data_IF_572831261253
#
_entry.id   IF_572831261253
#
_cell.length_a   1.000
_cell.length_b   1.000
_cell.length_c   1.000
_cell.angle_alpha   90.00
_cell.angle_beta   90.00
_cell.angle_gamma   90.00
#
_symmetry.space_group_name_H-M   'P 1'
#
loop_
_entity.id
_entity.type
_entity.pdbx_description
1 polymer ?
#
# COMPACT_ATOMS: atom_id res chain seq x y z
N UNK A 1 29.46 -6.19 17.43
CA UNK A 1 30.55 -6.24 17.08
C UNK A 1 29.95 -5.66 14.96
N UNK A 2 29.88 -4.42 15.30
CA UNK A 2 29.01 -3.13 14.04
C UNK A 2 30.43 -2.49 13.77
N UNK A 3 30.91 -2.81 12.87
CA UNK A 3 31.93 -1.67 12.12
C UNK A 3 33.32 -1.48 12.25
N UNK A 4 34.52 -0.80 12.60
CA UNK A 4 35.55 -0.79 12.50
C UNK A 4 35.73 0.07 11.55
N UNK A 5 35.86 1.58 11.64
CA UNK A 5 36.31 2.80 10.98
C UNK A 5 37.97 2.80 10.04
N UNK A 6 37.63 1.63 9.25
CA UNK A 6 38.99 1.83 8.55
C UNK A 6 38.73 2.91 7.20
N UNK A 7 40.01 3.27 6.58
CA UNK A 7 39.25 3.94 5.40
C UNK A 7 39.83 3.25 4.33
N UNK A 8 38.82 3.53 3.47
CA UNK A 8 38.67 2.66 2.40
C UNK A 8 37.65 2.58 1.35
N UNK A 9 37.42 1.72 0.25
CA UNK A 9 36.10 1.60 -0.42
C UNK A 9 35.17 0.44 0.41
N UNK A 10 34.07 1.16 0.42
CA UNK A 10 32.62 0.15 1.31
C UNK A 10 32.25 0.24 0.32
N UNK A 11 31.87 -1.91 -0.08
CA UNK A 11 31.52 -1.91 -1.18
C UNK A 11 30.71 -2.62 -0.58
N UNK A 12 28.91 -2.56 -0.96
CA UNK A 12 27.99 -3.12 -0.24
C UNK A 12 27.50 -4.41 -1.52
N UNK A 13 27.34 -5.49 -1.76
CA UNK A 13 27.05 -6.60 -2.61
C UNK A 13 26.04 -6.85 -2.08
N UNK A 14 24.33 -6.96 -2.40
CA UNK A 14 23.11 -7.30 -1.91
C UNK A 14 23.08 -8.62 -2.83
N UNK A 15 22.64 -9.58 -2.35
CA UNK A 15 22.52 -11.06 -2.91
C UNK A 15 21.06 -10.63 -3.44
N UNK A 16 20.45 -9.79 -3.09
CA UNK A 16 18.69 -10.02 -3.13
C UNK A 16 18.43 -9.39 -4.73
N UNK A 17 17.37 -9.97 -5.42
CA UNK A 17 16.64 -9.36 -6.35
C UNK A 17 16.16 -7.65 -5.86
N UNK A 18 17.30 -6.66 -6.46
CA UNK A 18 16.34 -5.39 -7.00
C UNK A 18 15.01 -5.25 -7.16
N UNK A 19 14.31 -4.95 -6.03
CA UNK A 19 12.37 -4.67 -6.19
C UNK A 19 12.50 -3.26 -7.27
N UNK A 20 13.67 -2.93 -7.12
CA UNK A 20 12.81 -1.77 -8.40
C UNK A 20 13.08 -2.50 -10.23
N UNK A 21 13.78 -3.31 -10.08
CA UNK A 21 14.00 -4.20 -11.54
C UNK A 21 13.41 -5.11 -11.75
N UNK A 22 12.63 -5.73 -10.71
CA UNK A 22 11.66 -6.74 -10.44
C UNK A 22 10.39 -6.13 -11.03
N UNK A 23 9.99 -4.74 -10.45
CA UNK A 23 8.99 -4.01 -10.56
C UNK A 23 8.91 -3.76 -11.98
N UNK A 24 10.07 -3.12 -12.81
CA UNK A 24 10.37 -2.86 -14.15
C UNK A 24 10.14 -3.74 -15.15
N UNK A 25 10.33 -5.28 -14.78
CA UNK A 25 10.14 -6.32 -15.71
C UNK A 25 8.41 -6.25 -15.87
N UNK A 26 8.18 -6.98 -14.30
CA UNK A 26 6.50 -6.71 -14.09
C UNK A 26 5.76 -5.77 -14.52
N UNK A 27 6.02 -5.01 -14.92
CA UNK A 27 5.33 -3.39 -15.32
C UNK A 27 4.61 -4.02 -16.68
N UNK A 28 5.70 -4.74 -17.64
CA UNK A 28 5.95 -4.73 -19.07
C UNK A 28 4.66 -5.55 -19.18
N UNK A 29 4.74 -7.23 -18.91
CA UNK A 29 4.32 -7.98 -18.82
C UNK A 29 2.50 -7.91 -18.45
N UNK A 30 2.57 -6.98 -17.17
CA UNK A 30 1.10 -6.10 -16.74
C UNK A 30 0.54 -5.51 -17.62
N UNK A 31 1.47 -4.84 -18.26
CA UNK A 31 0.78 -3.91 -19.24
C UNK A 31 0.21 -4.63 -20.40
N UNK A 32 1.08 -6.15 -20.99
CA UNK A 32 0.23 -6.31 -21.67
C UNK A 32 -0.18 -7.45 -21.58
N UNK A 33 -1.05 -7.90 -20.51
CA UNK A 33 -1.97 -8.51 -20.26
C UNK A 33 -2.76 -8.20 -20.28
N UNK A 34 -2.86 -7.06 -19.59
CA UNK A 34 -4.28 -5.55 -19.65
C UNK A 34 -5.08 -5.44 -20.92
N UNK A 35 -3.74 -5.22 -21.75
CA UNK A 35 -3.98 -5.00 -22.84
C UNK A 35 -4.89 -6.12 -24.22
N UNK A 36 -4.48 -7.54 -23.54
CA UNK A 36 -4.95 -8.66 -23.91
C UNK A 36 -6.21 -9.02 -23.74
N UNK A 37 -6.77 -7.98 -22.91
CA UNK A 37 -7.94 -8.44 -21.98
C UNK A 37 -8.00 -9.40 -20.73
N UNK A 38 -6.88 -9.69 -20.65
CA UNK A 38 -6.86 -10.77 -19.13
C UNK A 38 -7.11 -10.24 -17.95
N UNK A 39 -8.03 -10.69 -16.84
CA UNK A 39 -8.33 -10.06 -15.87
C UNK A 39 -7.03 -9.90 -14.77
N UNK A 40 -6.40 -9.33 -14.64
CA UNK A 40 -5.19 -8.69 -13.81
C UNK A 40 -5.75 -8.24 -12.47
N UNK A 41 -4.86 -9.09 -11.19
CA UNK A 41 -5.23 -8.41 -9.72
C UNK A 41 -4.11 -7.24 -9.10
N UNK A 42 -4.30 -6.29 -9.20
CA UNK A 42 -3.25 -5.21 -8.29
C UNK A 42 -3.48 -4.89 -7.16
N UNK A 43 -2.25 -5.04 -6.07
CA UNK A 43 -2.68 -5.16 -4.92
C UNK A 43 -1.91 -3.31 -4.65
N UNK A 44 -3.03 -2.44 -4.33
CA UNK A 44 -2.57 -1.00 -3.40
C UNK A 44 -2.64 -1.47 -1.94
N UNK A 45 -1.55 -0.50 -0.93
CA UNK A 45 -1.76 -0.15 0.08
C UNK A 45 -1.84 1.08 0.28
N UNK A 46 -2.49 1.66 1.54
CA UNK A 46 -2.82 2.75 1.70
C UNK A 46 -2.66 3.13 4.02
N UNK A 47 -2.77 3.89 4.19
CA UNK A 47 -3.21 4.56 5.50
C UNK A 47 -4.50 5.25 5.80
N UNK A 48 -5.15 4.79 6.48
CA UNK A 48 -6.33 5.71 6.63
C UNK A 48 -5.72 6.76 7.37
N UNK A 49 -6.13 7.80 6.86
CA UNK A 49 -5.92 9.55 7.58
C UNK A 49 -6.73 9.49 8.94
N UNK A 50 -7.72 8.86 8.89
CA UNK A 50 -8.55 8.91 10.25
C UNK A 50 -8.38 8.24 11.55
N UNK A 51 -7.69 6.95 11.19
CA UNK A 51 -7.33 5.81 12.32
C UNK A 51 -5.94 6.06 12.33
N UNK A 52 -5.14 6.57 11.31
CA UNK A 52 -3.29 7.14 11.98
C UNK A 52 -3.31 8.07 13.06
N UNK A 53 -2.30 7.40 13.99
CA UNK A 53 -2.16 8.31 15.39
C UNK A 53 -0.69 9.43 15.01
N UNK A 54 -0.02 9.40 14.37
CA UNK A 54 0.71 10.12 13.91
C UNK A 54 2.73 10.00 14.47
N UNK A 55 2.34 8.81 15.02
CA UNK A 55 3.40 8.21 15.81
C UNK A 55 4.99 7.73 14.73
N UNK A 56 4.52 8.04 13.49
CA UNK A 56 5.27 7.41 12.28
C UNK A 56 6.41 6.46 12.45
N UNK A 57 6.17 5.30 13.41
CA UNK A 57 7.39 4.25 13.62
C UNK A 57 7.07 3.54 12.46
N UNK A 58 5.87 3.01 11.56
CA UNK A 58 6.00 2.66 10.35
C UNK A 58 7.08 2.77 9.19
N UNK A 59 7.20 4.49 9.17
CA UNK A 59 8.50 4.43 8.77
C UNK A 59 9.40 4.64 8.67
N UNK A 60 10.10 4.78 10.18
CA UNK A 60 11.64 3.49 10.59
C UNK A 60 11.31 2.41 11.13
N UNK A 61 10.77 1.30 11.00
CA UNK A 61 10.93 0.08 10.73
C UNK A 61 10.64 -0.46 9.46
N UNK A 62 10.22 0.00 8.41
CA UNK A 62 9.94 -0.72 6.97
C UNK A 62 11.34 0.16 6.10
N UNK A 63 11.74 1.02 6.14
CA UNK A 63 12.92 2.05 5.18
C UNK A 63 11.51 2.06 3.78
N UNK A 64 10.55 2.31 3.63
CA UNK A 64 9.96 1.61 2.40
C UNK A 64 10.29 3.18 1.93
N UNK A 65 10.56 3.10 0.68
CA UNK A 65 11.06 5.22 -0.02
C UNK A 65 9.42 5.33 -0.84
N UNK A 66 8.25 4.35 -1.23
CA UNK A 66 7.24 5.08 -1.01
C UNK A 66 6.54 5.56 0.34
N UNK A 67 6.57 5.56 1.19
CA UNK A 67 5.92 5.53 2.36
C UNK A 67 6.74 7.13 3.03
N UNK A 68 5.48 7.96 2.89
CA UNK A 68 5.83 9.53 3.37
C UNK A 68 5.49 10.04 3.98
N UNK A 69 5.29 11.59 4.41
CA UNK A 69 3.91 11.76 5.29
C UNK A 69 2.98 13.08 4.44
N UNK A 70 2.08 13.54 4.48
CA UNK A 70 0.96 13.86 4.17
C UNK A 70 0.80 14.74 5.43
N UNK A 71 0.06 16.71 4.95
CA UNK A 71 -0.80 17.21 5.49
C UNK A 71 -1.66 16.67 6.28
N UNK A 72 -2.32 16.86 7.57
CA UNK A 72 -3.90 16.14 7.89
C UNK A 72 -4.67 16.77 7.51
N UNK A 73 -6.01 15.82 7.41
CA UNK A 73 -7.00 16.31 6.54
C UNK A 73 -7.73 17.23 7.33
N UNK A 74 -7.21 17.35 9.15
CA UNK A 74 -8.35 17.97 10.12
C UNK A 74 -7.17 19.32 9.99
N UNK A 75 -8.10 20.27 10.49
CA UNK A 75 -7.58 21.61 10.86
C UNK A 75 -6.92 21.44 12.61
N UNK A 76 -7.88 20.39 13.26
CA UNK A 76 -7.55 20.58 14.50
C UNK A 76 -6.67 19.52 14.68
N UNK A 77 -6.02 18.84 13.49
CA UNK A 77 -4.53 17.92 14.16
C UNK A 77 -3.27 18.63 13.39
N UNK A 78 -2.17 19.04 13.84
CA UNK A 78 -1.06 19.28 13.77
C UNK A 78 -0.06 18.64 13.15
N UNK A 79 -0.38 17.02 13.54
CA UNK A 79 0.58 16.13 13.48
C UNK A 79 0.36 15.39 12.06
N UNK A 80 1.42 15.41 10.85
CA UNK A 80 1.23 14.71 9.52
C UNK A 80 0.56 13.46 9.66
N UNK A 81 0.03 12.70 8.69
CA UNK A 81 -0.53 11.72 8.60
C UNK A 81 0.50 10.82 7.52
N UNK A 82 0.79 9.81 8.10
CA UNK A 82 1.81 8.57 6.64
C UNK A 82 1.03 8.35 5.93
N UNK A 83 1.50 8.73 4.44
CA UNK A 83 0.88 7.91 3.28
C UNK A 83 1.95 7.38 2.28
N UNK A 84 1.25 6.73 1.61
CA UNK A 84 1.69 5.49 0.50
C UNK A 84 1.45 6.39 -0.69
N UNK A 85 2.84 6.94 -1.26
CA UNK A 85 2.60 7.58 -2.77
C UNK A 85 1.98 6.79 -3.81
N UNK A 86 2.03 7.69 -4.84
CA UNK A 86 1.71 6.27 -6.18
C UNK A 86 2.97 5.53 -6.46
N UNK A 87 4.08 5.62 -6.03
CA UNK A 87 5.13 5.01 -6.79
C UNK A 87 5.15 3.86 -5.81
N UNK A 88 4.26 3.44 -5.32
CA UNK A 88 4.56 2.11 -4.42
C UNK A 88 3.92 0.90 -5.27
N UNK A 89 5.15 0.05 -5.42
CA UNK A 89 4.95 -1.35 -5.71
C UNK A 89 4.15 -2.42 -5.44
N UNK A 90 3.67 -2.11 -4.51
CA UNK A 90 2.45 -3.10 -3.65
C UNK A 90 3.13 -4.70 -3.26
N UNK A 91 4.72 -3.99 -2.81
CA UNK A 91 5.14 -5.49 -1.94
C UNK A 91 4.84 -6.18 -0.98
N UNK A 92 4.10 -5.51 -0.08
CA UNK A 92 3.37 -5.88 1.33
C UNK A 92 4.01 -5.81 2.09
N UNK A 93 5.43 -5.81 2.62
CA UNK A 93 5.92 -5.27 3.55
C UNK A 93 5.68 -4.35 4.56
N UNK A 94 5.33 -2.96 4.09
CA UNK A 94 5.10 -2.06 5.21
C UNK A 94 3.37 -2.81 5.95
N UNK A 95 3.06 -2.94 5.50
CA UNK A 95 1.01 -3.58 5.52
C UNK A 95 0.98 -4.74 6.78
N UNK A 96 2.09 -5.71 6.27
CA UNK A 96 2.94 -6.63 7.15
C UNK A 96 3.18 -7.02 8.16
N UNK A 97 4.04 -5.91 7.88
CA UNK A 97 5.15 -5.49 9.56
C UNK A 97 4.10 -4.80 10.63
N UNK A 98 3.93 -3.76 10.29
CA UNK A 98 2.58 -2.54 10.97
C UNK A 98 1.56 -3.81 11.39
N UNK A 99 1.21 -4.53 10.76
CA UNK A 99 0.04 -5.64 11.04
C UNK A 99 0.63 -6.57 12.50
N UNK A 100 1.37 -7.29 11.82
CA UNK A 100 2.21 -8.28 12.84
C UNK A 100 2.91 -7.29 14.22
N UNK A 101 3.32 -6.80 14.05
CA UNK A 101 3.90 -5.39 15.48
C UNK A 101 2.95 -4.79 15.93
N UNK A 102 1.49 -5.20 15.43
CA UNK A 102 0.26 -4.17 16.16
C UNK A 102 0.73 -2.81 16.41
N UNK A 103 1.25 -2.31 15.32
CA UNK A 103 1.95 -0.65 15.72
C UNK A 103 0.90 0.34 15.07
N UNK A 104 0.10 -0.23 13.67
CA UNK A 104 -0.78 1.03 13.27
C UNK A 104 -1.56 0.39 12.57
N UNK A 105 -3.16 0.42 13.33
CA UNK A 105 -4.37 0.14 12.81
C UNK A 105 -4.73 0.54 11.64
N UNK A 106 -4.23 1.68 10.75
CA UNK A 106 -3.93 2.35 9.71
C UNK A 106 -4.14 1.67 7.99
N UNK A 107 -2.86 0.91 8.52
CA UNK A 107 -2.66 0.19 7.18
C UNK A 107 -3.66 -0.67 6.38
N UNK A 108 -4.32 -0.35 5.16
CA UNK A 108 -5.15 -1.08 4.65
C UNK A 108 -5.04 -1.64 3.33
N UNK A 109 -4.91 -2.80 3.34
CA UNK A 109 -4.97 -3.36 1.74
C UNK A 109 -6.04 -3.00 0.64
N UNK A 110 -6.19 -2.65 -0.60
CA UNK A 110 -7.28 -2.85 -1.69
C UNK A 110 -6.58 -3.32 -2.92
N UNK A 111 -7.58 -4.33 -3.53
CA UNK A 111 -7.65 -4.86 -4.78
C UNK A 111 -7.84 -3.95 -5.92
N UNK A 112 -6.98 -3.61 -6.74
CA UNK A 112 -7.45 -3.11 -8.02
C UNK A 112 -7.31 -4.00 -9.16
N UNK A 113 -9.02 -4.36 -9.72
CA UNK A 113 -9.32 -5.28 -10.91
C UNK A 113 -9.30 -4.40 -12.25
N UNK A 114 -7.97 -5.25 -13.05
CA UNK A 114 -8.22 -4.41 -14.35
C UNK A 114 -9.06 -5.95 -15.03
N UNK A 115 -9.64 -5.64 -16.15
CA UNK A 115 -10.66 -6.45 -16.81
C UNK A 115 -11.74 -7.33 -16.04
N UNK A 116 -12.48 -6.76 -15.52
CA UNK A 116 -13.49 -7.18 -14.54
C UNK A 116 -14.18 -8.59 -15.59
N UNK A 117 -14.46 -9.74 -14.91
CA UNK A 117 -15.10 -10.82 -15.59
C UNK A 117 -16.89 -10.08 -15.22
N UNK A 118 -17.47 -10.89 -15.57
CA UNK A 118 -18.73 -11.23 -15.37
C UNK A 118 -19.26 -11.38 -14.09
N UNK A 119 -19.18 -11.90 -13.14
CA UNK A 119 -18.97 -12.37 -11.85
C UNK A 119 -18.26 -11.34 -10.91
N UNK A 120 -17.17 -10.83 -11.32
CA UNK A 120 -16.54 -9.86 -10.54
C UNK A 120 -17.64 -8.62 -10.95
N UNK A 121 -18.36 -7.62 -11.91
CA UNK A 121 -19.76 -7.17 -12.15
C UNK A 121 -21.00 -7.07 -11.40
N UNK A 122 -21.09 -8.80 -11.50
CA UNK A 122 -22.57 -9.02 -10.75
C UNK A 122 -22.52 -8.72 -9.07
N UNK A 123 -21.27 -9.41 -8.21
CA UNK A 123 -20.50 -9.26 -6.96
C UNK A 123 -20.92 -7.49 -6.87
N UNK A 124 -20.35 -6.83 -7.57
CA UNK A 124 -20.22 -5.18 -7.53
C UNK A 124 -21.51 -4.97 -7.56
N UNK A 125 -22.24 -4.63 -8.56
CA UNK A 125 -24.03 -4.82 -8.27
C UNK A 125 -24.77 -5.15 -7.07
N UNK A 126 -24.23 -6.38 -6.92
CA UNK A 126 -24.95 -6.99 -5.26
C UNK A 126 -24.51 -5.66 -4.33
N UNK A 127 -23.09 -5.57 -4.27
CA UNK A 127 -22.47 -5.43 -2.98
C UNK A 127 -23.15 -3.83 -3.07
N UNK A 128 -23.07 -2.77 -3.72
CA UNK A 128 -23.41 -1.26 -4.21
C UNK A 128 -24.94 -1.53 -3.43
N UNK A 129 -25.62 -2.15 -4.12
CA UNK A 129 -27.00 -1.96 -3.69
C UNK A 129 -27.45 -2.77 -2.19
N UNK A 130 -26.91 -3.17 -1.42
CA UNK A 130 -26.40 -4.25 0.15
C UNK A 130 -25.97 -2.54 0.50
N UNK A 131 -24.83 -1.76 0.43
CA UNK A 131 -24.27 -0.84 1.08
C UNK A 131 -25.40 0.52 1.20
N UNK A 132 -25.84 0.64 -0.14
CA UNK A 132 -26.81 1.15 -0.06
C UNK A 132 -28.01 1.51 0.56
N UNK A 133 -28.82 0.17 0.76
CA UNK A 133 -29.78 -0.35 1.70
C UNK A 133 -29.59 -0.22 3.01
N UNK A 134 -28.00 -0.74 3.27
CA UNK A 134 -28.07 -0.31 4.77
C UNK A 134 -27.99 0.66 5.19
N UNK A 135 -26.86 1.68 4.08
CA UNK A 135 -26.52 3.32 4.43
C UNK A 135 -27.82 3.62 4.72
N UNK A 136 -28.81 3.12 3.29
CA UNK A 136 -30.53 4.11 3.85
C UNK A 136 -31.17 4.02 5.42
N UNK A 137 -31.05 3.10 5.80
CA UNK A 137 -31.73 2.44 6.91
C UNK A 137 -30.95 3.01 8.09
N UNK A 138 -30.27 4.35 7.99
CA UNK A 138 -29.38 4.88 8.72
C UNK A 138 -28.51 4.79 9.85
N UNK A 139 -27.33 3.64 9.32
CA UNK A 139 -25.86 3.30 10.02
C UNK A 139 -24.72 4.68 9.37
N UNK A 140 -25.16 5.40 10.08
CA UNK A 140 -24.04 6.21 10.08
C UNK A 140 -23.96 6.67 11.65
N UNK A 141 -22.52 5.76 11.94
CA UNK A 141 -21.69 5.90 13.03
C UNK A 141 -20.44 6.51 13.00
#
# INVERSE_FOLDING_TARGET
EAYEEDEGLRVIISRGECQLEKTRREKVVLKKNIKEGKRMVQKRLGVDADVCTGDHSCMRYNGCPSLTLKESPTILRDDPVAFIEHSCVGCGLCGEIAHAAVLCPSFYRVEVIDNPSLIDRIGAKINRSLLHLVSRNGWTG
#
